data_IF_669516624052
#
_entry.id   IF_669516624052
#
_cell.length_a   1.000
_cell.length_b   1.000
_cell.length_c   1.000
_cell.angle_alpha   90.00
_cell.angle_beta   90.00
_cell.angle_gamma   90.00
#
_symmetry.space_group_name_H-M   'P 1'
#
loop_
_entity.id
_entity.type
_entity.pdbx_description
1 polymer ?
#
# COMPACT_ATOMS: atom_id res chain seq x y z
N UNK A 1 5.08 -4.27 13.57
CA UNK A 1 4.08 -4.94 13.00
C UNK A 1 4.42 -5.04 11.53
N UNK A 2 3.86 -5.91 10.68
CA UNK A 2 3.81 -5.88 9.23
C UNK A 2 2.20 -6.01 8.51
N UNK A 3 2.40 -5.16 7.87
CA UNK A 3 0.97 -4.63 6.76
C UNK A 3 1.02 -5.63 5.38
N UNK A 4 0.07 -6.20 5.40
CA UNK A 4 0.08 -7.29 4.41
C UNK A 4 -0.65 -6.31 3.08
N UNK A 5 0.22 -6.08 2.22
CA UNK A 5 -0.23 -5.05 0.92
C UNK A 5 -0.82 -5.83 -0.27
N UNK A 6 -0.11 -7.15 -0.48
CA UNK A 6 -1.49 -7.60 -1.56
C UNK A 6 -1.03 -9.34 -1.25
N UNK A 7 -1.81 -9.89 -1.00
CA UNK A 7 -2.72 -10.97 -0.87
C UNK A 7 -1.97 -12.15 -1.70
N UNK A 8 -1.78 -11.71 -2.91
CA UNK A 8 -1.42 -12.86 -3.84
C UNK A 8 0.10 -12.84 -3.97
N UNK A 9 1.24 -11.68 -4.16
CA UNK A 9 2.30 -11.90 -4.45
C UNK A 9 3.03 -12.15 -3.08
N UNK A 10 2.21 -11.66 -1.83
CA UNK A 10 2.23 -11.89 -0.67
C UNK A 10 3.44 -10.74 -0.56
N UNK A 11 2.95 -9.54 -0.81
CA UNK A 11 3.80 -8.21 -0.74
C UNK A 11 3.27 -7.63 0.92
N UNK A 12 4.34 -7.53 1.55
CA UNK A 12 4.39 -6.72 2.60
C UNK A 12 5.45 -5.74 3.46
N UNK A 13 4.41 -5.11 4.07
CA UNK A 13 5.57 -3.18 4.39
C UNK A 13 6.16 -3.66 6.21
N UNK A 14 6.55 -2.95 6.67
CA UNK A 14 6.85 -2.31 7.86
C UNK A 14 6.52 -1.33 7.81
N UNK A 15 5.04 -0.45 8.59
CA UNK A 15 4.75 0.69 8.68
C UNK A 15 5.65 1.91 8.97
N UNK A 16 6.34 1.03 9.88
CA UNK A 16 7.50 2.15 10.68
C UNK A 16 9.05 2.69 9.70
N UNK A 17 8.78 1.78 8.28
CA UNK A 17 9.55 2.06 7.11
C UNK A 17 9.14 3.28 6.33
N UNK A 18 7.63 3.44 6.31
CA UNK A 18 7.18 4.46 5.54
C UNK A 18 7.02 5.58 5.72
N UNK A 19 7.83 6.34 4.92
CA UNK A 19 8.22 8.19 5.12
C UNK A 19 6.98 8.45 4.50
N UNK A 20 6.04 8.32 3.46
CA UNK A 20 4.94 8.85 3.09
C UNK A 20 4.37 7.97 2.42
N UNK A 21 3.03 8.54 2.21
CA UNK A 21 2.04 7.33 1.27
C UNK A 21 1.20 8.80 0.28
N UNK A 22 0.27 8.13 -1.15
CA UNK A 22 0.11 9.18 -1.52
C UNK A 22 -0.86 8.28 -2.32
N UNK A 23 -2.10 8.55 -3.20
CA UNK A 23 -3.03 8.02 -4.08
C UNK A 23 -2.65 8.55 -5.45
N UNK A 24 -1.90 7.75 -6.11
CA UNK A 24 -2.26 7.80 -8.43
C UNK A 24 -3.17 7.33 -8.60
N UNK A 25 -3.41 8.01 -9.74
CA UNK A 25 -4.28 7.36 -11.09
C UNK A 25 -3.13 6.83 -11.87
N UNK A 26 -3.33 5.95 -12.41
CA UNK A 26 -2.62 5.41 -13.86
C UNK A 26 -3.50 4.49 -14.49
N UNK A 27 -3.55 4.83 -16.02
CA UNK A 27 -4.09 4.27 -16.91
C UNK A 27 -6.11 4.09 -16.17
N UNK A 28 -6.58 4.54 -15.76
CA UNK A 28 -8.13 4.49 -14.70
C UNK A 28 -8.21 3.58 -13.22
N UNK A 29 -6.76 2.88 -13.15
CA UNK A 29 -6.89 2.79 -12.25
C UNK A 29 -6.21 3.45 -10.66
N UNK A 30 -6.73 3.24 -9.71
CA UNK A 30 -5.80 4.15 -8.94
C UNK A 30 -4.94 3.27 -7.99
N UNK A 31 -4.07 3.69 -7.07
CA UNK A 31 -3.12 2.94 -6.69
C UNK A 31 -2.58 3.40 -5.36
N UNK A 32 -2.12 2.81 -4.30
CA UNK A 32 -1.15 3.62 -3.33
C UNK A 32 0.16 3.59 -3.44
N UNK A 33 0.71 4.42 -3.40
CA UNK A 33 2.36 4.53 -3.92
C UNK A 33 2.80 4.78 -2.21
N UNK A 34 3.68 4.28 -1.43
CA UNK A 34 4.43 4.53 -0.40
C UNK A 34 5.86 4.60 -0.43
N UNK A 35 5.91 5.78 -0.16
CA UNK A 35 7.91 6.08 -0.25
C UNK A 35 7.96 5.71 0.73
N UNK A 36 8.84 4.92 0.89
CA UNK A 36 10.02 4.22 2.15
C UNK A 36 11.02 5.60 2.90
N UNK A 37 11.31 5.27 3.82
CA UNK A 37 12.22 6.38 4.71
C UNK A 37 13.35 5.89 3.52
N UNK A 38 14.20 5.10 2.99
CA UNK A 38 14.99 5.02 2.22
C UNK A 38 15.21 5.43 0.85
N UNK A 39 14.14 6.17 0.61
CA UNK A 39 13.83 6.68 -0.74
C UNK A 39 13.22 5.49 -1.93
N UNK A 40 12.77 4.54 -1.34
CA UNK A 40 12.37 3.37 -2.11
C UNK A 40 10.92 3.45 -2.02
N UNK A 41 9.91 3.58 -3.38
CA UNK A 41 8.80 3.49 -3.54
C UNK A 41 8.39 2.43 -4.33
N UNK A 42 7.07 1.54 -3.17
CA UNK A 42 6.10 0.71 -3.33
C UNK A 42 5.09 0.79 -4.34
N UNK A 43 4.36 0.37 -5.21
CA UNK A 43 2.99 1.01 -5.41
C UNK A 43 1.81 -0.12 -5.27
N UNK A 44 0.83 -0.05 -4.89
CA UNK A 44 -0.23 -1.20 -5.07
C UNK A 44 -1.38 -0.65 -5.63
N UNK A 45 -1.92 -1.74 -6.87
CA UNK A 45 -3.11 -1.02 -7.78
C UNK A 45 -4.27 -1.55 -6.56
N UNK A 46 -5.41 -0.81 -6.72
CA UNK A 46 -7.00 -1.08 -6.33
C UNK A 46 -7.01 -2.09 -6.79
N UNK A 47 -7.49 -3.42 -6.41
CA UNK A 47 -8.13 -4.23 -7.13
C UNK A 47 -9.20 -5.40 -6.02
N UNK A 48 -9.88 -4.19 -5.22
CA UNK A 48 -10.78 -5.03 -4.30
C UNK A 48 -11.94 -6.22 -4.50
N UNK A 49 -11.23 -7.06 -6.04
CA UNK A 49 -12.47 -8.21 -6.41
C UNK A 49 -11.62 -9.23 -6.09
N UNK A 50 -12.31 -10.10 -4.85
CA UNK A 50 -11.53 -10.92 -4.33
C UNK A 50 -10.59 -10.41 -2.92
N UNK A 51 -9.57 -11.90 -2.99
CA UNK A 51 -9.01 -11.37 -2.41
C UNK A 51 -7.45 -10.20 -2.47
N UNK A 52 -8.10 -9.07 -3.95
CA UNK A 52 -7.13 -8.21 -4.27
C UNK A 52 -7.31 -7.30 -3.10
N UNK A 53 -6.08 -6.04 -3.10
CA UNK A 53 -5.87 -5.10 -2.91
C UNK A 53 -7.15 -3.71 -2.66
N UNK A 54 -7.30 -4.00 -1.11
CA UNK A 54 -7.95 -2.50 -1.25
C UNK A 54 -6.97 -1.29 -0.77
N UNK A 55 -6.95 -0.56 -1.45
CA UNK A 55 -6.15 0.49 -1.01
C UNK A 55 -6.31 1.64 -0.30
N UNK A 56 -7.72 1.93 0.18
CA UNK A 56 -8.04 2.93 1.06
C UNK A 56 -8.08 2.23 2.55
N UNK A 57 -8.19 0.87 2.40
CA UNK A 57 -8.58 0.46 3.59
C UNK A 57 -6.74 0.18 4.48
N UNK A 58 -5.94 -0.51 3.32
CA UNK A 58 -4.67 -0.71 3.57
C UNK A 58 -4.01 1.02 3.82
N UNK A 59 -4.61 2.04 3.50
CA UNK A 59 -4.05 3.14 4.33
C UNK A 59 -4.42 3.64 5.36
N UNK A 60 -5.74 3.17 5.58
CA UNK A 60 -6.00 3.50 7.14
C UNK A 60 -5.14 2.46 8.32
N UNK A 61 -4.77 1.32 7.80
CA UNK A 61 -3.95 0.21 8.67
C UNK A 61 -2.86 0.79 8.79
N UNK A 62 -1.95 1.26 7.47
CA UNK A 62 -1.08 2.02 7.96
C UNK A 62 -0.31 3.14 8.53
N UNK A 63 -2.19 4.07 8.61
CA UNK A 63 -1.52 5.26 9.38
C UNK A 63 -1.86 4.69 10.88
N UNK A 64 -2.69 3.37 11.18
CA UNK A 64 -3.12 2.91 12.59
C UNK A 64 -2.01 2.45 13.62
N UNK A 65 -0.86 2.26 12.27
CA UNK A 65 0.25 0.93 12.25
C UNK A 65 1.39 2.01 12.78
N UNK A 66 1.29 3.53 12.68
CA UNK A 66 2.42 4.45 13.19
C UNK A 66 2.84 4.75 14.20
#
# INVERSE_FOLDING_TARGET
MMVLLDKASGLAVNPAEVGSMRYEKWNGSTHLVLTMQNGKELSVQHWPYGDGPNVYRLHEQLLEAQ
#
